data_IF_349172878581
#
_entry.id   IF_349172878581
#
_cell.length_a   1.000
_cell.length_b   1.000
_cell.length_c   1.000
_cell.angle_alpha   90.00
_cell.angle_beta   90.00
_cell.angle_gamma   90.00
#
_symmetry.space_group_name_H-M   'P 1'
#
loop_
_entity.id
_entity.type
_entity.pdbx_description
1 polymer ?
#
# COMPACT_ATOMS: atom_id res chain seq x y z
N UNK A 1 9.53 11.78 -10.74
CA UNK A 1 8.96 10.07 -10.38
C UNK A 1 8.43 10.25 -8.67
N UNK A 2 7.39 10.49 -8.71
CA UNK A 2 6.73 10.62 -6.96
C UNK A 2 6.71 9.60 -6.00
N UNK A 3 8.55 9.86 -5.53
CA UNK A 3 8.89 8.91 -4.62
C UNK A 3 7.85 8.27 -3.19
N UNK A 4 6.71 9.30 -3.13
CA UNK A 4 5.74 9.98 -2.19
C UNK A 4 4.49 7.95 -2.88
N UNK A 5 4.17 8.17 -4.05
CA UNK A 5 3.10 7.48 -4.90
C UNK A 5 3.76 5.64 -4.87
N UNK A 6 5.25 6.01 -5.36
CA UNK A 6 6.31 4.70 -5.00
C UNK A 6 6.00 3.80 -3.74
N UNK A 7 6.32 4.70 -2.98
CA UNK A 7 6.54 3.94 -1.26
C UNK A 7 4.70 3.84 -0.99
N UNK A 8 3.46 4.52 -1.30
CA UNK A 8 2.34 4.19 -1.03
C UNK A 8 2.01 2.90 -1.51
N UNK A 9 2.09 2.82 -3.26
CA UNK A 9 2.12 1.64 -3.54
C UNK A 9 2.97 0.23 -3.03
N UNK A 10 3.75 0.63 -2.76
CA UNK A 10 4.93 -0.64 -2.48
C UNK A 10 4.17 -1.36 -1.05
N UNK A 11 3.78 -0.46 -0.03
CA UNK A 11 3.42 -0.94 1.53
C UNK A 11 1.77 -1.56 0.83
N UNK A 12 1.43 -1.11 0.13
CA UNK A 12 -0.46 -1.75 -0.41
C UNK A 12 0.04 -3.09 -1.06
N UNK A 13 0.88 -3.52 -1.67
CA UNK A 13 1.86 -4.10 -2.28
C UNK A 13 1.77 -5.16 -1.13
N UNK A 14 2.56 -5.00 -0.40
CA UNK A 14 3.19 -5.63 0.82
C UNK A 14 2.15 -6.52 1.82
N UNK A 15 0.90 -5.35 2.04
CA UNK A 15 0.00 -5.39 2.71
C UNK A 15 -0.70 -6.79 2.14
N UNK A 16 -1.50 -6.49 0.49
CA UNK A 16 -1.77 -7.51 -0.10
C UNK A 16 -0.91 -8.76 -0.37
N UNK A 17 0.42 -8.74 -0.14
CA UNK A 17 1.09 -10.38 0.02
C UNK A 17 1.29 -10.96 1.40
N UNK A 18 0.74 -10.91 2.64
CA UNK A 18 0.95 -10.97 3.45
C UNK A 18 0.07 -12.19 4.11
N UNK A 19 -0.90 -12.18 3.14
CA UNK A 19 -1.90 -13.52 3.55
C UNK A 19 -1.46 -14.07 2.01
N UNK A 20 -1.10 -14.25 1.09
CA UNK A 20 -0.59 -14.63 0.08
C UNK A 20 -1.58 -14.85 -1.13
N UNK A 21 -2.77 -14.29 -0.65
CA UNK A 21 -3.97 -14.09 -1.53
C UNK A 21 -4.25 -12.81 -1.96
N UNK A 22 -3.26 -12.62 -3.04
CA UNK A 22 -3.26 -11.25 -4.18
C UNK A 22 -4.50 -11.55 -4.72
N UNK A 23 -5.45 -10.90 -4.36
CA UNK A 23 -6.83 -10.90 -5.51
C UNK A 23 -6.72 -10.04 -6.12
N UNK A 24 -7.95 -10.41 -7.38
CA UNK A 24 -8.14 -9.49 -8.24
C UNK A 24 -8.97 -7.90 -7.97
N UNK A 25 -9.49 -7.84 -7.20
CA UNK A 25 -10.36 -6.61 -6.12
C UNK A 25 -8.46 -5.94 -5.52
N UNK A 26 -7.88 -6.60 -4.86
CA UNK A 26 -6.99 -5.71 -4.56
C UNK A 26 -5.73 -5.13 -5.66
N UNK A 27 -5.49 -6.04 -6.58
CA UNK A 27 -4.96 -5.70 -7.59
C UNK A 27 -5.44 -4.54 -8.53
N UNK A 28 -7.10 -4.39 -9.07
CA UNK A 28 -7.67 -3.52 -9.26
C UNK A 28 -7.49 -1.76 -8.59
N UNK A 29 -7.52 -2.05 -7.44
CA UNK A 29 -7.72 -1.10 -6.48
C UNK A 29 -6.06 -0.18 -6.83
N UNK A 30 -4.47 -1.20 -6.50
CA UNK A 30 -3.44 -0.75 -6.81
C UNK A 30 -3.36 0.01 -8.03
N UNK A 31 -3.58 -0.85 -9.29
CA UNK A 31 -3.44 -0.39 -10.41
C UNK A 31 -4.59 1.00 -10.32
N UNK A 32 -5.72 1.37 -9.62
CA UNK A 32 -6.20 2.32 -9.94
C UNK A 32 -5.96 3.55 -9.32
N UNK A 33 -4.91 3.34 -8.05
CA UNK A 33 -4.19 4.29 -7.36
C UNK A 33 -3.21 4.63 -8.06
N UNK A 34 -2.61 3.86 -8.52
CA UNK A 34 -1.40 3.93 -9.94
C UNK A 34 -1.82 4.78 -11.22
N UNK A 35 -3.05 4.52 -11.68
CA UNK A 35 -3.36 5.32 -12.88
C UNK A 35 -3.35 6.65 -12.48
N UNK A 36 -4.64 6.86 -11.08
CA UNK A 36 -4.69 8.17 -10.41
C UNK A 36 -4.15 8.92 -10.51
N UNK A 37 -2.61 8.71 -10.24
CA UNK A 37 -1.54 9.56 -10.24
C UNK A 37 -0.43 9.48 -11.19
N UNK A 38 -0.78 9.07 -11.90
CA UNK A 38 0.03 8.64 -13.54
C UNK A 38 1.61 8.25 -13.58
N UNK A 39 1.31 6.79 -12.35
CA UNK A 39 2.03 6.10 -11.86
C UNK A 39 2.31 4.93 -13.45
N UNK A 40 3.58 4.52 -13.72
CA UNK A 40 3.79 4.08 -15.17
C UNK A 40 3.47 2.51 -15.14
N UNK A 41 2.16 2.03 -15.28
CA UNK A 41 2.25 0.30 -15.26
C UNK A 41 3.50 -0.41 -15.33
N UNK A 42 4.41 -0.56 -16.07
CA UNK A 42 6.02 -1.04 -16.00
C UNK A 42 6.96 -1.00 -14.59
N UNK A 43 6.71 0.34 -14.22
CA UNK A 43 7.77 0.10 -12.66
C UNK A 43 6.33 -0.60 -12.02
N UNK A 44 5.16 -0.32 -12.11
CA UNK A 44 3.74 -0.70 -10.36
C UNK A 44 4.35 -2.14 -11.00
N UNK A 45 4.66 -2.87 -12.18
CA UNK A 45 4.58 -4.35 -12.37
C UNK A 45 6.61 -4.62 -11.98
N UNK A 46 6.92 -4.11 -11.73
CA UNK A 46 8.14 -4.32 -11.23
C UNK A 46 8.38 -4.25 -9.36
N UNK A 47 7.49 -3.21 -9.31
CA UNK A 47 7.26 -3.22 -7.16
C UNK A 47 6.39 -4.20 -7.05
N UNK A 48 5.52 -4.55 -8.01
CA UNK A 48 4.64 -6.03 -7.96
C UNK A 48 5.79 -7.40 -7.76
N UNK A 49 6.32 -7.21 -8.54
CA UNK A 49 7.72 -8.38 -8.39
C UNK A 49 8.68 -8.50 -7.37
N UNK A 50 9.24 -7.07 -7.51
CA UNK A 50 10.01 -6.86 -6.70
C UNK A 50 9.82 -5.99 -5.71
N UNK A 51 8.83 -6.11 -4.17
CA UNK A 51 8.36 -5.49 -3.09
C UNK A 51 9.65 -4.23 -2.58
N UNK A 52 9.71 -2.89 -2.33
CA UNK A 52 11.15 -2.23 -2.26
C UNK A 52 11.01 -2.74 -0.02
N UNK A 53 11.92 -2.80 0.42
CA UNK A 53 11.57 -2.73 1.98
C UNK A 53 11.23 -1.49 2.51
N UNK A 54 10.22 -1.15 3.33
CA UNK A 54 9.62 0.16 3.57
C UNK A 54 10.46 0.45 4.71
N UNK A 55 11.25 1.25 4.03
CA UNK A 55 12.38 2.52 4.98
C UNK A 55 11.19 3.62 5.97
N UNK A 56 12.37 4.62 6.02
CA UNK A 56 11.37 5.43 7.01
C UNK A 56 10.55 6.61 6.07
N UNK A 57 9.03 6.52 7.06
CA UNK A 57 8.35 7.12 6.63
C UNK A 57 7.63 8.50 7.21
N UNK A 58 8.73 9.08 8.28
CA UNK A 58 9.05 9.84 9.24
C UNK A 58 8.62 11.08 9.08
N UNK A 59 9.37 11.08 7.70
CA UNK A 59 9.49 12.58 7.08
C UNK A 59 8.04 12.98 5.94
N UNK A 60 7.19 12.47 5.99
CA UNK A 60 6.15 12.62 5.24
C UNK A 60 5.37 13.77 5.67
N UNK A 61 4.44 14.35 5.21
CA UNK A 61 3.47 15.51 6.21
C UNK A 61 2.15 14.65 6.85
N UNK A 62 1.53 14.94 8.01
CA UNK A 62 0.67 14.31 8.51
C UNK A 62 -0.36 13.80 7.32
N UNK A 63 -0.80 14.73 6.26
CA UNK A 63 -1.75 14.47 5.86
C UNK A 63 -1.55 13.06 4.79
N UNK A 64 -0.27 13.35 4.04
CA UNK A 64 0.40 11.88 3.68
C UNK A 64 0.10 10.84 4.57
N UNK A 65 0.70 11.22 5.70
CA UNK A 65 0.52 9.37 6.45
C UNK A 65 -0.79 9.38 6.75
N UNK A 66 -1.95 9.94 6.78
CA UNK A 66 -2.93 9.55 6.86
C UNK A 66 -3.38 9.22 5.97
N UNK A 67 -3.36 9.77 4.79
CA UNK A 67 -3.45 9.09 3.03
C UNK A 67 -3.17 7.61 3.03
N UNK A 68 -1.75 7.41 3.54
CA UNK A 68 -1.07 5.93 3.26
C UNK A 68 -1.96 5.12 4.36
N UNK A 69 -2.27 5.37 5.64
CA UNK A 69 -3.21 4.59 6.75
C UNK A 69 -4.52 4.39 5.66
N UNK A 70 -5.25 5.32 5.65
CA UNK A 70 -6.66 5.23 5.01
C UNK A 70 -6.60 3.81 3.77
N UNK A 71 -5.43 4.38 2.46
CA UNK A 71 -5.15 3.10 1.31
C UNK A 71 -5.39 2.03 1.99
N UNK A 72 -4.61 1.91 3.23
CA UNK A 72 -4.20 0.43 3.43
C UNK A 72 -5.39 -0.31 3.99
N UNK A 73 -6.80 0.63 5.02
CA UNK A 73 -7.61 0.26 5.30
C UNK A 73 -8.51 0.23 4.14
N UNK A 74 -8.61 1.10 3.49
CA UNK A 74 -9.62 0.58 1.98
C UNK A 74 -9.60 -0.65 1.35
N UNK A 75 -7.98 -0.74 0.92
CA UNK A 75 -7.13 -2.22 0.52
C UNK A 75 -7.89 -3.50 1.25
N UNK A 76 -8.22 -3.15 2.68
CA UNK A 76 -8.77 -4.53 3.53
C UNK A 76 -10.28 -4.55 3.52
N UNK A 77 -10.94 -3.48 3.25
CA UNK A 77 -12.09 -3.43 2.99
C UNK A 77 -12.60 -4.11 1.45
N UNK A 78 -11.86 -3.76 0.69
CA UNK A 78 -12.01 -4.13 -0.92
C UNK A 78 -12.47 -5.36 -1.41
N UNK A 79 -12.13 -6.38 -1.03
CA UNK A 79 -12.36 -7.91 -0.37
C UNK A 79 -13.69 -8.52 0.14
N UNK A 80 -13.89 -7.31 1.39
CA UNK A 80 -14.93 -7.96 2.20
C UNK A 80 -14.59 -9.23 3.07
N UNK A 81 -13.44 -9.20 2.82
CA UNK A 81 -12.72 -10.22 4.07
C UNK A 81 -11.17 -9.58 4.61
N UNK A 82 -11.73 -8.91 5.68
CA UNK A 82 -10.61 -8.35 6.95
C UNK A 82 -9.90 -9.83 7.14
N UNK A 83 -8.89 -10.08 7.35
CA UNK A 83 -7.92 -10.86 7.85
C UNK A 83 -7.03 -10.31 8.91
N UNK A 84 -6.80 -10.97 10.11
CA UNK A 84 -6.17 -10.68 11.49
C UNK A 84 -4.30 -10.11 10.86
N UNK A 85 -4.22 -10.97 9.61
CA UNK A 85 -2.63 -10.73 9.62
C UNK A 85 -2.75 -9.14 8.52
N UNK A 86 -3.62 -8.76 8.21
CA UNK A 86 -3.75 -7.01 7.55
C UNK A 86 -3.67 -6.32 8.53
N UNK A 87 -4.38 -6.48 9.19
CA UNK A 87 -4.56 -5.77 10.77
C UNK A 87 -3.44 -5.63 10.98
N UNK A 88 -2.68 -6.28 11.67
CA UNK A 88 -1.61 -6.12 12.34
C UNK A 88 -0.31 -5.63 11.66
N UNK A 89 -0.54 -5.98 9.99
CA UNK A 89 0.07 -5.14 9.13
C UNK A 89 0.25 -3.76 9.07
N UNK A 90 -1.32 -3.55 8.52
CA UNK A 90 -1.86 -1.75 9.05
C UNK A 90 -1.06 -1.50 10.27
N UNK A 91 -1.25 -1.97 10.97
CA UNK A 91 -0.88 -1.28 12.75
C UNK A 91 0.51 -1.01 12.47
N UNK A 92 0.97 -1.73 11.88
CA UNK A 92 2.74 -1.87 12.33
C UNK A 92 3.27 -0.78 11.25
N UNK A 93 2.94 -0.89 10.01
CA UNK A 93 2.74 0.70 9.72
C UNK A 93 1.74 2.28 10.13
N UNK A 94 1.14 2.29 10.79
CA UNK A 94 0.56 3.15 11.42
C UNK A 94 1.55 3.47 12.73
N UNK A 95 2.21 2.44 13.04
CA UNK A 95 3.36 3.33 14.15
C UNK A 95 4.82 3.62 13.52
N UNK A 96 4.69 2.99 12.26
CA UNK A 96 5.88 3.31 11.47
C UNK A 96 5.73 4.68 10.90
N UNK A 97 4.24 5.29 10.79
CA UNK A 97 4.14 6.48 10.53
C UNK A 97 4.01 7.36 11.35
N UNK A 98 4.10 7.10 12.79
CA UNK A 98 4.23 7.48 13.93
C UNK A 98 2.60 7.93 14.74
N UNK A 99 1.30 7.35 14.54
CA UNK A 99 0.26 7.83 14.54
C UNK A 99 0.20 6.60 16.10
#
# INVERSE_FOLDING_TARGET
MDIVTKKQLNILIQLAEVDKHFTTAEHNMILKIARDRNFPDDSLQHLIRNPEPIGTLGALLPDQKFEYLLACIELIFVDQKVFESELLFARSIAIKLGF
#
